data_IF_396219957355
#
_entry.id   IF_396219957355
#
_cell.length_a   1.000
_cell.length_b   1.000
_cell.length_c   1.000
_cell.angle_alpha   90.00
_cell.angle_beta   90.00
_cell.angle_gamma   90.00
#
_symmetry.space_group_name_H-M   'P 1'
#
loop_
_entity.id
_entity.type
_entity.pdbx_description
1 polymer ?
#
# COMPACT_ATOMS: atom_id res chain seq x y z
N UNK A 1 8.45 -16.44 -2.72
CA UNK A 1 9.68 -14.77 -2.75
C UNK A 1 9.59 -14.04 -1.97
N UNK A 2 11.34 -14.46 -1.12
CA UNK A 2 11.30 -14.11 -0.17
C UNK A 2 11.23 -11.94 -0.32
N UNK A 3 11.48 -11.43 -1.31
CA UNK A 3 11.51 -9.81 -1.29
C UNK A 3 9.74 -9.43 -1.43
N UNK A 4 8.91 -10.56 -1.82
CA UNK A 4 7.79 -10.08 -2.07
C UNK A 4 6.89 -10.24 -0.61
N UNK A 5 7.39 -11.26 0.42
CA UNK A 5 6.85 -10.97 1.57
C UNK A 5 7.38 -10.24 2.35
N UNK A 6 8.22 -9.69 2.41
CA UNK A 6 8.96 -8.71 2.99
C UNK A 6 8.59 -7.20 3.02
N UNK A 7 8.19 -6.79 1.50
CA UNK A 7 7.45 -5.65 0.83
C UNK A 7 6.08 -5.76 1.49
N UNK A 8 5.22 -7.06 1.02
CA UNK A 8 4.20 -6.89 1.92
C UNK A 8 3.88 -6.12 3.34
N UNK A 9 5.03 -7.38 4.06
CA UNK A 9 4.42 -6.46 5.48
C UNK A 9 5.14 -5.39 5.63
N UNK A 10 5.82 -5.20 5.04
CA UNK A 10 6.35 -3.37 5.42
C UNK A 10 5.05 -2.44 4.80
N UNK A 11 4.67 -2.86 3.63
CA UNK A 11 3.82 -2.06 3.11
C UNK A 11 2.30 -1.88 4.06
N UNK A 12 1.75 -3.07 4.62
CA UNK A 12 0.90 -3.08 5.79
C UNK A 12 1.68 -2.79 7.23
N UNK A 13 2.68 -2.72 7.96
CA UNK A 13 3.04 -1.59 8.77
C UNK A 13 3.08 -0.30 9.00
N UNK A 14 3.17 0.26 7.24
CA UNK A 14 3.96 1.42 7.17
C UNK A 14 2.40 2.12 6.73
N UNK A 15 0.97 0.91 6.85
CA UNK A 15 -0.20 1.72 6.94
C UNK A 15 -0.69 1.21 8.62
N UNK A 16 -0.13 0.91 9.11
CA UNK A 16 -0.60 0.40 10.67
C UNK A 16 -1.43 -0.07 10.64
N UNK A 17 -1.44 -1.24 10.13
CA UNK A 17 -2.50 -2.32 10.16
C UNK A 17 -2.58 -3.53 10.24
N UNK A 18 -2.98 -4.12 10.99
CA UNK A 18 -2.71 -5.69 11.97
C UNK A 18 -3.16 -6.75 10.51
N UNK A 19 -2.42 -8.30 10.83
CA UNK A 19 -2.08 -9.30 9.84
C UNK A 19 -3.79 -9.27 10.05
N UNK A 20 -4.39 -9.23 11.03
CA UNK A 20 -6.16 -9.70 11.36
C UNK A 20 -6.72 -8.58 10.53
N UNK A 21 -6.42 -7.73 10.25
CA UNK A 21 -7.28 -6.44 9.43
C UNK A 21 -7.23 -6.86 8.04
N UNK A 22 -5.70 -7.04 7.50
CA UNK A 22 -5.68 -7.42 6.29
C UNK A 22 -6.40 -8.28 5.73
N UNK A 23 -6.26 -9.85 6.86
CA UNK A 23 -6.93 -11.12 6.18
C UNK A 23 -8.50 -10.67 6.16
N UNK A 24 -8.89 -9.98 7.23
CA UNK A 24 -10.64 -9.28 6.81
C UNK A 24 -10.89 -8.71 5.43
N UNK A 25 -9.69 -7.74 5.64
CA UNK A 25 -10.36 -6.92 4.03
C UNK A 25 -10.03 -8.03 3.05
N UNK A 26 -9.01 -8.91 2.98
CA UNK A 26 -9.44 -9.61 1.57
C UNK A 26 -9.73 -10.68 1.85
N UNK A 27 -10.52 -11.70 2.62
CA UNK A 27 -11.52 -12.36 3.06
C UNK A 27 -10.64 -13.66 2.80
N UNK A 28 -9.25 -13.73 3.87
CA UNK A 28 -8.34 -14.90 4.28
C UNK A 28 -8.36 -14.91 5.41
N UNK A 29 -7.50 -16.05 5.65
CA UNK A 29 -7.06 -16.05 7.31
C UNK A 29 -5.98 -15.19 7.66
N UNK A 30 -5.93 -15.10 8.86
CA UNK A 30 -4.93 -14.83 9.33
C UNK A 30 -3.19 -15.16 9.13
N UNK A 31 -3.62 -16.90 9.50
CA UNK A 31 -2.74 -17.50 9.32
C UNK A 31 -1.83 -17.51 7.87
N UNK A 32 -3.34 -17.14 6.67
CA UNK A 32 -2.55 -17.50 5.24
C UNK A 32 -1.52 -15.83 5.14
N UNK A 33 -2.07 -14.94 5.82
CA UNK A 33 -1.39 -13.52 5.81
C UNK A 33 0.10 -13.83 6.19
N UNK A 34 0.01 -14.31 7.51
CA UNK A 34 1.53 -14.81 8.22
C UNK A 34 2.33 -15.74 7.32
N UNK A 35 2.01 -15.98 6.60
CA UNK A 35 2.82 -17.69 5.78
C UNK A 35 3.05 -16.25 4.91
N UNK A 36 1.91 -15.67 3.84
CA UNK A 36 2.76 -15.10 2.85
C UNK A 36 4.08 -14.04 3.38
N UNK A 37 3.57 -13.17 4.87
CA UNK A 37 4.74 -12.36 5.00
C UNK A 37 6.35 -13.23 5.23
N UNK A 38 6.06 -14.03 5.65
CA UNK A 38 7.12 -14.85 5.95
C UNK A 38 7.50 -15.53 4.83
N UNK A 39 7.21 -15.71 3.41
CA UNK A 39 7.30 -16.27 2.53
C UNK A 39 7.62 -17.77 2.36
N UNK A 40 6.87 -18.12 3.23
CA UNK A 40 6.79 -19.65 3.55
C UNK A 40 5.23 -20.52 2.56
N UNK A 41 4.32 -19.50 2.15
CA UNK A 41 3.27 -19.26 1.13
C UNK A 41 3.69 -18.39 0.02
N UNK A 42 3.31 -18.76 -1.28
CA UNK A 42 3.07 -17.33 -2.39
C UNK A 42 1.32 -17.18 -2.49
N UNK A 43 0.81 -15.73 -2.63
CA UNK A 43 -0.33 -15.55 -2.25
C UNK A 43 -0.74 -16.04 -4.12
N UNK A 44 -1.81 -16.16 -3.86
CA UNK A 44 -2.79 -16.79 -5.75
C UNK A 44 -2.15 -15.28 -6.73
N UNK A 45 -1.95 -15.54 -7.88
CA UNK A 45 -1.99 -14.43 -8.63
C UNK A 45 -3.08 -13.23 -8.52
N UNK A 46 -4.25 -13.90 -8.70
CA UNK A 46 -5.58 -12.69 -8.13
C UNK A 46 -5.09 -12.09 -7.05
N UNK A 47 -5.00 -12.54 -6.19
CA UNK A 47 -4.79 -12.09 -4.35
C UNK A 47 -3.78 -10.81 -4.51
N UNK A 48 -2.63 -11.48 -5.17
CA UNK A 48 -1.49 -10.60 -4.91
C UNK A 48 -1.46 -8.90 -6.11
N UNK A 49 -2.75 -9.46 -7.00
CA UNK A 49 -3.07 -8.12 -7.81
C UNK A 49 -3.78 -6.97 -6.93
N UNK A 50 -4.87 -7.43 -5.95
CA UNK A 50 -5.42 -6.94 -4.92
C UNK A 50 -5.01 -6.39 -4.15
N UNK A 51 -3.86 -6.70 -3.73
CA UNK A 51 -2.63 -6.25 -2.71
C UNK A 51 -1.83 -5.16 -3.37
N UNK A 52 -1.18 -5.46 -4.69
CA UNK A 52 -0.96 -4.27 -5.08
C UNK A 52 -1.90 -3.29 -5.37
N UNK A 53 -3.08 -3.21 -5.52
CA UNK A 53 -4.14 -2.28 -5.93
C UNK A 53 -4.43 -1.40 -4.69
N UNK A 54 -4.51 -2.52 -3.83
CA UNK A 54 -5.08 -1.39 -2.56
C UNK A 54 -3.65 -1.10 -1.82
N UNK A 55 -2.40 -1.45 -1.83
CA UNK A 55 -0.94 -0.55 -1.27
C UNK A 55 -0.71 0.10 -2.50
N UNK A 56 -1.51 0.27 -3.51
CA UNK A 56 -1.09 1.38 -4.16
C UNK A 56 0.53 1.09 -4.63
N UNK A 57 0.86 0.45 -5.25
CA UNK A 57 2.41 -0.33 -5.81
C UNK A 57 2.07 -1.27 -6.84
N UNK A 58 3.22 -1.04 -7.56
CA UNK A 58 3.15 -1.74 -9.00
C UNK A 58 3.19 -3.63 -8.83
N UNK A 59 3.48 -4.36 -9.62
CA UNK A 59 3.52 -5.78 -9.08
C UNK A 59 4.91 -6.27 -9.59
N UNK A 60 5.64 -5.28 -10.43
CA UNK A 60 7.45 -5.08 -10.21
C UNK A 60 7.75 -4.71 -8.73
N UNK A 61 7.27 -3.74 -8.56
CA UNK A 61 7.74 -3.82 -6.93
C UNK A 61 7.74 -4.81 -6.37
N UNK A 62 6.41 -5.52 -5.98
CA UNK A 62 6.44 -6.78 -4.88
C UNK A 62 6.93 -7.77 -5.79
N UNK A 63 7.50 -7.83 -6.91
CA UNK A 63 8.73 -9.22 -6.84
C UNK A 63 10.19 -8.37 -6.96
N UNK A 64 10.17 -7.18 -6.60
CA UNK A 64 11.67 -7.04 -6.49
C UNK A 64 12.16 -6.66 -7.98
N UNK A 65 11.58 -6.65 -8.77
CA UNK A 65 11.95 -5.61 -10.01
C UNK A 65 12.33 -4.43 -10.09
N UNK A 66 11.80 -3.86 -9.07
CA UNK A 66 12.23 -2.20 -9.17
C UNK A 66 12.03 -1.70 -7.53
N UNK A 67 12.36 -0.97 -6.89
CA UNK A 67 12.38 -0.19 -6.14
C UNK A 67 11.40 0.89 -5.79
N UNK A 68 11.03 1.38 -6.84
CA UNK A 68 10.30 2.52 -7.11
C UNK A 68 8.70 1.59 -6.74
N UNK A 69 7.90 2.07 -6.18
CA UNK A 69 6.80 1.53 -5.79
C UNK A 69 5.77 1.92 -6.89
N UNK A 70 6.09 2.98 -7.38
CA UNK A 70 5.02 3.67 -9.04
C UNK A 70 3.73 3.36 -9.07
N UNK A 71 3.36 3.24 -7.51
CA UNK A 71 1.91 3.99 -7.26
C UNK A 71 1.08 5.27 -7.93
N UNK A 72 -0.30 4.19 -8.14
CA UNK A 72 -1.42 5.63 -8.92
C UNK A 72 -1.10 6.86 -8.57
N UNK A 73 -1.70 6.76 -7.24
CA UNK A 73 -1.92 7.98 -5.92
C UNK A 73 -0.72 9.30 -6.57
N UNK A 74 0.38 9.18 -6.91
CA UNK A 74 1.44 9.78 -7.42
C UNK A 74 0.81 10.68 -8.72
N UNK A 75 0.28 9.89 -9.48
CA UNK A 75 -0.86 10.28 -10.75
C UNK A 75 -1.57 11.24 -10.48
N UNK A 76 -1.99 11.24 -9.32
CA UNK A 76 -3.09 12.16 -9.18
C UNK A 76 -2.95 13.13 -8.70
N UNK A 77 -1.40 13.27 -8.51
CA UNK A 77 -0.89 14.83 -7.71
C UNK A 77 -1.98 15.97 -8.19
N UNK A 78 -1.85 17.14 -7.18
CA UNK A 78 -2.29 18.44 -7.99
C UNK A 78 -1.54 19.20 -8.29
N UNK A 79 -1.61 19.62 -8.94
CA UNK A 79 -0.65 20.41 -10.46
C UNK A 79 -1.25 21.71 -10.01
N UNK A 80 0.14 22.77 -9.20
CA UNK A 80 0.07 23.93 -9.09
C UNK A 80 -0.95 24.64 -8.14
N UNK A 81 -0.91 26.53 -8.05
CA UNK A 81 -1.85 27.22 -7.43
C UNK A 81 -1.84 27.30 -5.98
N UNK A 82 -0.94 26.68 -5.29
CA UNK A 82 -0.45 26.66 -4.10
C UNK A 82 1.03 27.40 -3.31
N UNK A 83 1.36 27.42 -2.45
CA UNK A 83 2.60 28.37 -1.87
C UNK A 83 3.45 27.58 -1.39
N UNK A 84 4.68 28.04 -1.79
CA UNK A 84 5.74 26.49 -2.01
C UNK A 84 5.64 26.33 -0.37
N UNK A 85 5.63 26.51 0.41
CA UNK A 85 5.07 25.61 1.71
C UNK A 85 4.23 24.29 1.31
N UNK A 86 2.95 24.73 0.93
CA UNK A 86 2.15 24.13 0.76
C UNK A 86 2.70 23.13 -0.48
N UNK A 87 3.52 23.36 -1.49
CA UNK A 87 4.10 22.36 -2.17
C UNK A 87 4.93 21.59 -1.78
N UNK A 88 5.76 21.97 -0.21
CA UNK A 88 6.68 21.22 0.22
C UNK A 88 5.73 19.89 0.62
N UNK A 89 4.66 20.44 1.79
CA UNK A 89 3.83 19.03 1.98
C UNK A 89 2.83 18.50 0.72
N UNK A 90 2.84 18.91 -0.10
CA UNK A 90 2.18 17.97 -1.53
C UNK A 90 3.32 16.91 -1.84
N UNK A 91 4.13 17.52 -2.07
CA UNK A 91 5.48 16.65 -2.45
C UNK A 91 5.77 15.22 -1.36
N UNK A 92 5.14 15.40 -0.29
CA UNK A 92 5.48 14.58 0.86
C UNK A 92 4.02 13.83 0.77
N UNK A 93 3.21 14.53 0.74
CA UNK A 93 1.82 13.69 0.55
C UNK A 93 1.98 12.45 -1.02
N UNK A 94 2.28 12.54 -1.78
CA UNK A 94 2.28 11.69 -2.68
C UNK A 94 3.67 11.35 -3.36
N UNK A 95 4.44 11.42 -2.21
CA UNK A 95 5.66 10.65 -2.48
C UNK A 95 5.73 9.27 -2.33
N UNK A 96 5.95 8.07 -2.77
CA UNK A 96 5.33 7.31 -2.15
C UNK A 96 6.47 6.36 -1.03
N UNK A 97 7.71 7.01 -1.07
CA UNK A 97 8.40 6.98 0.20
C UNK A 97 8.18 7.01 1.44
N UNK A 98 7.46 8.27 1.25
CA UNK A 98 7.16 9.27 2.59
C UNK A 98 5.88 8.30 3.32
N UNK A 99 6.38 8.77 5.03
CA UNK A 99 5.41 8.61 5.91
C UNK A 99 3.92 9.15 5.32
N UNK A 100 3.99 10.08 5.37
CA UNK A 100 3.21 11.17 4.80
C UNK A 100 2.00 10.80 3.65
N UNK A 101 2.49 10.09 2.91
CA UNK A 101 1.53 9.44 2.08
C UNK A 101 1.36 8.04 2.65
N UNK A 102 1.79 7.34 3.56
CA UNK A 102 0.98 5.93 3.92
C UNK A 102 0.16 6.88 4.71
N UNK A 103 -0.02 7.69 5.22
CA UNK A 103 -1.20 8.29 6.23
C UNK A 103 -2.44 8.86 5.24
N UNK A 104 -2.16 9.29 3.92
CA UNK A 104 -3.26 9.62 3.02
C UNK A 104 -3.25 8.34 2.29
N UNK A 105 -3.12 7.55 2.22
CA UNK A 105 -3.38 6.26 1.69
C UNK A 105 -4.61 5.28 2.98
N UNK A 106 -4.40 5.77 4.18
CA UNK A 106 -4.80 5.12 5.23
C UNK A 106 -6.36 6.04 5.34
N UNK A 107 -5.90 7.53 4.86
CA UNK A 107 -7.36 8.29 5.40
C UNK A 107 -8.28 8.32 3.98
N UNK A 108 -7.96 7.99 3.19
CA UNK A 108 -8.76 8.19 1.94
C UNK A 108 -9.25 6.21 2.41
N UNK A 109 -8.77 5.19 2.70
CA UNK A 109 -9.49 4.67 2.83
C UNK A 109 -10.45 4.11 4.06
N UNK A 110 -10.44 5.08 4.83
CA UNK A 110 -10.77 5.09 5.85
C UNK A 110 -12.18 6.20 5.35
N UNK A 111 -12.21 7.08 4.92
CA UNK A 111 -13.44 7.96 3.97
C UNK A 111 -14.27 6.68 3.13
N UNK A 112 -13.37 5.81 2.43
CA UNK A 112 -14.27 4.70 1.45
C UNK A 112 -15.06 3.80 2.28
N UNK A 113 -14.48 3.26 3.59
CA UNK A 113 -15.10 2.61 4.51
C UNK A 113 -16.39 3.24 4.89
N UNK A 114 -16.22 4.48 5.29
CA UNK A 114 -17.49 5.43 5.60
C UNK A 114 -18.62 5.19 4.72
N UNK A 115 -18.25 5.51 3.40
CA UNK A 115 -19.30 6.02 2.21
C UNK A 115 -20.02 4.57 1.97
N UNK A 116 -19.35 3.46 1.94
CA UNK A 116 -20.14 1.77 2.05
C UNK A 116 -20.79 1.71 3.31
N UNK A 117 -21.19 2.30 4.18
CA UNK A 117 -22.40 1.82 5.19
C UNK A 117 -23.40 2.69 4.87
#
# INVERSE_FOLDING_TARGET
MKICGERLRALRESMHLSQMKVAKMFGIGQSAVVRYEKSEAEPPFELLLRMADFYDVSMDYLFGRTDNPQGKLFECKPRGGYSPEMAEFVEMCFDPKSPMNARLKQTLIEILEEVQE
#
